data_IF_482332115622
#
_entry.id   IF_482332115622
#
_cell.length_a   1.000
_cell.length_b   1.000
_cell.length_c   1.000
_cell.angle_alpha   90.00
_cell.angle_beta   90.00
_cell.angle_gamma   90.00
#
_symmetry.space_group_name_H-M   'P 1'
#
loop_
_entity.id
_entity.type
_entity.pdbx_description
1 polymer ?
#
# COMPACT_ATOMS: atom_id res chain seq x y z
N UNK A 1 20.17 5.45 4.00
CA UNK A 1 19.39 5.00 5.08
C UNK A 1 19.80 3.55 5.41
N UNK A 2 19.66 3.52 7.02
CA UNK A 2 20.00 2.18 7.55
C UNK A 2 18.71 1.14 7.60
N UNK A 3 18.14 0.71 6.95
CA UNK A 3 17.09 0.08 7.34
C UNK A 3 16.71 -1.14 8.36
N UNK A 4 17.77 -1.39 9.13
CA UNK A 4 18.07 -1.94 10.41
C UNK A 4 17.30 -1.44 11.18
N UNK A 5 17.57 0.33 11.07
CA UNK A 5 17.40 0.76 12.29
C UNK A 5 16.14 1.37 12.58
N UNK A 6 14.64 0.90 11.35
CA UNK A 6 13.94 1.24 11.59
C UNK A 6 13.18 0.47 12.70
N UNK A 7 12.15 1.02 13.32
CA UNK A 7 11.16 -0.04 14.24
C UNK A 7 10.44 -0.80 13.52
N UNK A 8 10.88 -2.32 13.63
CA UNK A 8 10.14 -3.48 12.56
C UNK A 8 9.45 -4.31 13.68
N UNK A 9 8.23 -4.67 13.53
CA UNK A 9 7.22 -5.42 13.65
C UNK A 9 6.37 -5.98 12.89
N UNK A 10 4.98 -6.88 13.40
CA UNK A 10 3.67 -6.91 12.60
C UNK A 10 3.27 -5.10 12.31
N UNK A 11 2.80 -5.57 10.84
CA UNK A 11 2.31 -3.97 10.55
C UNK A 11 1.28 -3.81 11.32
N UNK A 12 0.46 -4.77 11.33
CA UNK A 12 -0.62 -4.50 12.37
C UNK A 12 -0.52 -3.88 14.01
N UNK A 13 0.86 -4.33 14.44
CA UNK A 13 0.78 -3.85 15.88
C UNK A 13 1.70 -2.54 15.70
N UNK A 14 2.49 -2.50 14.64
CA UNK A 14 2.98 -1.04 14.61
C UNK A 14 2.25 0.03 13.65
N UNK A 15 1.14 -0.01 13.25
CA UNK A 15 0.07 0.75 12.18
C UNK A 15 -0.77 2.01 13.27
N UNK A 16 -0.77 1.73 14.53
CA UNK A 16 -1.33 2.95 15.61
C UNK A 16 -0.38 3.90 15.77
N UNK A 17 0.92 3.17 16.27
CA UNK A 17 2.12 4.07 16.59
C UNK A 17 2.46 5.22 15.30
N UNK A 18 2.88 3.90 13.76
CA UNK A 18 3.13 4.92 12.63
C UNK A 18 2.48 6.29 12.45
N UNK A 19 0.50 6.39 12.54
CA UNK A 19 -0.12 6.82 12.36
C UNK A 19 0.07 8.10 13.33
N UNK A 20 0.39 7.96 14.53
CA UNK A 20 0.51 9.21 16.13
C UNK A 20 1.81 9.86 15.48
N UNK A 21 2.84 8.65 15.23
CA UNK A 21 4.08 9.46 14.75
C UNK A 21 3.99 10.33 13.77
N UNK A 22 3.60 9.38 12.39
CA UNK A 22 3.14 10.68 11.34
C UNK A 22 2.37 12.08 11.83
N UNK A 23 1.01 11.65 12.09
CA UNK A 23 0.53 13.04 12.87
C UNK A 23 1.60 14.09 13.36
N UNK A 24 2.28 13.68 14.48
CA UNK A 24 3.16 14.38 14.76
C UNK A 24 4.11 14.99 14.09
N UNK A 25 4.31 14.74 13.69
CA UNK A 25 5.63 14.45 12.31
C UNK A 25 5.03 16.20 11.71
N UNK A 26 3.53 15.45 10.76
CA UNK A 26 3.29 16.57 9.83
C UNK A 26 2.44 17.51 10.21
N UNK A 27 2.16 17.38 11.96
CA UNK A 27 1.88 19.03 12.46
C UNK A 27 2.53 20.31 12.54
N UNK A 28 3.56 20.20 12.72
CA UNK A 28 4.27 21.54 12.07
C UNK A 28 3.95 22.42 10.47
N UNK A 29 3.64 21.38 9.35
CA UNK A 29 3.48 21.52 7.90
C UNK A 29 2.10 22.02 7.65
N UNK A 30 2.58 22.67 6.89
CA UNK A 30 1.15 23.63 6.65
C UNK A 30 1.02 23.20 5.19
N UNK A 31 1.34 22.40 4.70
CA UNK A 31 1.00 21.62 3.03
C UNK A 31 0.98 20.19 3.48
N UNK A 32 0.29 19.72 4.36
CA UNK A 32 -0.05 18.64 4.70
C UNK A 32 -0.97 18.03 3.56
N UNK A 33 -1.16 16.24 3.04
CA UNK A 33 -2.58 15.35 3.04
C UNK A 33 -3.19 15.41 3.73
N UNK A 34 -4.81 15.04 3.04
CA UNK A 34 -5.87 15.07 3.59
C UNK A 34 -5.22 13.72 4.75
N UNK A 35 -6.13 13.75 5.98
CA UNK A 35 -6.11 12.46 7.03
C UNK A 35 -6.29 11.13 6.17
N UNK A 36 -6.81 10.91 5.01
CA UNK A 36 -7.23 9.74 4.84
C UNK A 36 -5.82 8.69 4.34
N UNK A 37 -5.13 10.13 3.51
CA UNK A 37 -3.58 9.87 2.85
C UNK A 37 -2.99 9.17 3.63
N UNK A 38 -2.89 10.17 4.78
CA UNK A 38 -1.82 10.22 5.89
C UNK A 38 -1.97 8.74 6.84
N UNK A 39 -3.30 8.43 6.91
CA UNK A 39 -3.79 7.09 7.58
C UNK A 39 -3.15 5.98 6.27
N UNK A 40 -2.98 6.40 5.06
CA UNK A 40 -2.83 5.56 4.38
C UNK A 40 -1.04 4.82 4.42
N UNK A 41 -0.98 6.42 4.39
CA UNK A 41 1.03 6.71 4.22
C UNK A 41 1.35 5.87 5.38
N UNK A 42 0.81 6.17 6.48
CA UNK A 42 0.77 5.58 7.69
C UNK A 42 0.97 3.54 7.81
N UNK A 43 -0.08 3.84 7.31
CA UNK A 43 -0.21 1.82 6.76
C UNK A 43 0.74 1.39 5.91
N UNK A 44 1.38 2.18 4.59
CA UNK A 44 2.31 1.87 3.96
C UNK A 44 3.81 1.57 4.86
N UNK A 45 4.20 2.35 5.56
CA UNK A 45 5.52 2.07 6.00
C UNK A 45 5.46 0.93 6.25
N UNK A 46 4.38 0.98 7.81
CA UNK A 46 3.79 -0.48 8.42
C UNK A 46 3.92 -1.53 8.20
N UNK A 47 3.50 -1.80 6.76
CA UNK A 47 3.36 -3.02 5.70
C UNK A 47 4.93 -2.98 5.35
N UNK A 48 5.18 -2.39 4.79
CA UNK A 48 7.13 -1.97 3.92
C UNK A 48 7.53 -2.51 5.41
N UNK A 49 7.71 -2.16 6.99
CA UNK A 49 8.86 -2.62 7.61
C UNK A 49 8.40 -4.10 8.22
N UNK A 50 6.76 -4.70 7.72
CA UNK A 50 6.48 -5.63 8.61
C UNK A 50 7.58 -7.00 7.53
N UNK A 51 8.35 -7.56 7.81
CA UNK A 51 9.27 -8.76 7.53
C UNK A 51 8.06 -9.52 6.47
N UNK A 52 7.62 -10.42 7.48
CA UNK A 52 6.64 -11.11 7.28
C UNK A 52 5.56 -10.57 5.81
N UNK A 53 5.21 -9.43 6.43
CA UNK A 53 4.07 -8.65 5.44
C UNK A 53 4.91 -8.90 3.59
N UNK A 54 6.30 -8.16 4.02
CA UNK A 54 7.09 -7.83 2.78
C UNK A 54 7.19 -9.11 1.87
N UNK A 55 8.08 -10.34 2.49
CA UNK A 55 7.59 -11.71 1.67
C UNK A 55 6.27 -12.45 1.62
N UNK A 56 5.20 -12.22 2.13
CA UNK A 56 3.87 -12.73 1.46
C UNK A 56 3.83 -11.53 -0.12
N UNK A 57 4.03 -10.44 -0.05
CA UNK A 57 3.59 -9.21 -0.73
C UNK A 57 4.74 -9.83 -2.32
N UNK A 58 5.59 -10.75 -2.14
CA UNK A 58 6.66 -11.30 -2.94
C UNK A 58 6.34 -11.40 -4.50
N UNK A 59 5.46 -12.64 -4.53
CA UNK A 59 4.81 -13.05 -5.39
C UNK A 59 3.84 -12.43 -6.19
N UNK A 60 3.33 -11.19 -5.98
CA UNK A 60 2.65 -10.00 -6.36
C UNK A 60 3.94 -8.77 -6.93
N UNK A 61 5.11 -8.96 -6.73
CA UNK A 61 5.88 -8.14 -7.49
C UNK A 61 6.40 -8.40 -8.51
N UNK A 62 6.20 -7.35 -9.91
CA UNK A 62 6.21 -7.95 -11.38
C UNK A 62 8.10 -7.37 -11.47
N UNK A 63 8.84 -8.22 -11.95
CA UNK A 63 10.46 -7.84 -12.78
C UNK A 63 10.11 -6.77 -13.39
N UNK A 64 9.20 -6.64 -14.10
CA UNK A 64 9.34 -5.40 -15.14
C UNK A 64 7.66 -4.89 -14.61
N UNK A 65 7.76 -2.93 -14.19
CA UNK A 65 6.31 -2.54 -14.11
C UNK A 65 5.55 -2.66 -15.23
N UNK A 66 6.30 -2.36 -16.54
CA UNK A 66 5.27 -2.94 -18.08
C UNK A 66 4.80 -3.84 -18.09
N UNK A 67 4.99 -5.16 -17.66
CA UNK A 67 4.43 -6.52 -17.27
C UNK A 67 2.29 -5.96 -16.94
N UNK A 68 2.71 -5.22 -16.33
CA UNK A 68 1.05 -4.37 -15.71
C UNK A 68 0.19 -4.33 -17.08
N UNK A 69 0.40 -3.84 -18.21
CA UNK A 69 -0.46 -3.75 -19.43
C UNK A 69 -0.58 -4.97 -19.90
N UNK A 70 -0.05 -6.34 -20.26
CA UNK A 70 -0.35 -7.69 -20.21
C UNK A 70 -1.43 -7.98 -19.19
N UNK A 71 -1.55 -8.27 -18.11
CA UNK A 71 -2.30 -8.04 -16.90
C UNK A 71 -3.66 -7.16 -16.97
N UNK A 72 -3.38 -5.94 -17.34
CA UNK A 72 -4.71 -5.64 -17.78
C UNK A 72 -5.55 -5.84 -19.30
N UNK A 73 -4.89 -6.11 -20.19
CA UNK A 73 -5.77 -6.63 -21.64
C UNK A 73 -6.65 -7.94 -20.87
N UNK A 74 -5.29 -9.26 -20.22
CA UNK A 74 -6.16 -10.44 -19.90
C UNK A 74 -6.78 -10.31 -19.27
N UNK A 75 -7.10 -9.14 -18.10
CA UNK A 75 -8.60 -9.33 -17.49
C UNK A 75 -9.75 -8.83 -18.32
N UNK A 76 -10.64 -9.19 -18.32
CA UNK A 76 -12.17 -8.47 -19.12
C UNK A 76 -12.75 -7.75 -18.10
N UNK A 77 -12.64 -6.41 -18.06
CA UNK A 77 -13.84 -5.13 -16.88
C UNK A 77 -14.94 -5.78 -16.97
N UNK A 78 -15.44 -7.35 -16.24
CA UNK A 78 -16.54 -7.35 -15.60
C UNK A 78 -16.26 -6.67 -14.01
N UNK A 79 -17.57 -6.77 -13.62
CA UNK A 79 -17.46 -6.21 -11.92
C UNK A 79 -17.47 -7.62 -11.49
N UNK A 80 -16.06 -7.73 -10.42
CA UNK A 80 -15.36 -8.29 -9.39
C UNK A 80 -14.69 -9.14 -10.21
N UNK A 81 -13.50 -8.50 -11.36
CA UNK A 81 -12.68 -9.24 -11.93
C UNK A 81 -11.38 -8.07 -11.88
N UNK A 82 -11.43 -7.03 -11.25
CA UNK A 82 -10.42 -5.64 -10.92
C UNK A 82 -9.77 -5.99 -9.93
N UNK A 83 -10.31 -6.79 -8.81
CA UNK A 83 -9.58 -6.95 -7.80
C UNK A 83 -8.14 -7.32 -7.44
N UNK A 84 -7.64 -8.19 -8.86
CA UNK A 84 -6.22 -8.63 -9.04
C UNK A 84 -5.31 -7.13 -9.17
N UNK A 85 -6.11 -6.67 -10.52
CA UNK A 85 -5.44 -5.57 -10.77
C UNK A 85 -4.87 -4.63 -10.37
N UNK A 86 -6.14 -4.05 -8.90
CA UNK A 86 -6.08 -3.15 -8.49
C UNK A 86 -4.62 -3.70 -7.19
N UNK A 87 -4.73 -4.97 -6.62
CA UNK A 87 -3.96 -5.63 -6.06
C UNK A 87 -2.47 -5.75 -6.23
N UNK A 88 -2.07 -6.67 -7.61
CA UNK A 88 -0.70 -5.92 -8.50
C UNK A 88 -0.14 -4.59 -8.29
N UNK A 89 -1.34 -3.50 -8.77
CA UNK A 89 -1.06 -2.40 -8.96
C UNK A 89 -0.72 -1.26 -7.63
N UNK A 90 -0.92 -1.89 -6.51
CA UNK A 90 -0.96 -0.67 -5.17
C UNK A 90 0.15 -1.99 -4.87
N UNK A 91 0.61 -2.96 -4.95
CA UNK A 91 1.21 -3.64 -4.34
C UNK A 91 2.98 -3.12 -4.66
N UNK A 92 3.26 -3.20 -6.49
CA UNK A 92 3.81 -2.94 -6.75
C UNK A 92 4.21 -1.15 -6.81
N UNK A 93 3.20 -0.08 -6.54
CA UNK A 93 3.59 1.27 -6.29
C UNK A 93 3.92 1.69 -5.39
N UNK A 94 3.18 0.49 -4.04
CA UNK A 94 3.76 0.91 -2.79
C UNK A 94 5.79 0.79 -2.31
N UNK A 95 5.48 -0.83 -3.10
CA UNK A 95 6.49 -1.20 -3.12
C UNK A 95 8.30 -0.28 -3.76
N UNK A 96 7.87 0.46 -4.76
CA UNK A 96 9.00 0.79 -5.88
C UNK A 96 8.72 2.53 -5.00
N UNK A 97 7.82 2.78 -4.05
CA UNK A 97 7.84 3.73 -3.59
C UNK A 97 8.29 4.58 -2.41
N UNK A 98 8.41 2.74 -1.58
CA UNK A 98 9.22 2.90 -0.67
C UNK A 98 10.80 2.55 -0.99
N UNK A 99 10.84 2.22 -1.76
CA UNK A 99 12.52 1.88 -2.06
C UNK A 99 13.00 3.07 -2.76
N UNK A 100 11.94 4.29 -3.31
CA UNK A 100 12.76 5.45 -3.70
C UNK A 100 12.73 6.29 -2.59
N UNK A 101 11.51 6.12 -1.88
CA UNK A 101 12.35 7.10 -0.24
C UNK A 101 12.99 6.74 0.36
N UNK A 102 13.69 5.73 0.81
CA UNK A 102 14.62 5.27 1.01
C UNK A 102 15.86 5.36 0.72
N UNK A 103 15.99 5.50 -0.55
CA UNK A 103 17.43 6.14 -1.47
C UNK A 103 17.89 7.77 -1.18
N UNK A 104 18.91 7.63 -1.30
CA UNK A 104 19.13 8.85 -1.16
C UNK A 104 18.90 9.69 -1.97
N UNK A 105 18.71 10.97 -2.13
CA UNK A 105 18.50 12.43 -3.05
C UNK A 105 19.39 12.21 -4.23
N UNK A 106 19.28 11.54 -5.26
CA UNK A 106 19.97 11.43 -6.90
C UNK A 106 19.15 11.54 -7.89
N UNK A 107 19.46 12.42 -8.58
CA UNK A 107 18.68 12.77 -9.32
C UNK A 107 17.88 11.95 -11.07
N UNK A 108 18.20 10.47 -9.98
CA UNK A 108 17.03 10.11 -11.05
C UNK A 108 15.50 9.92 -10.70
N UNK A 109 15.52 10.54 -9.34
CA UNK A 109 13.88 10.22 -9.21
C UNK A 109 12.72 10.53 -10.18
N UNK A 110 13.34 11.32 -11.16
CA UNK A 110 12.30 11.85 -12.26
C UNK A 110 11.98 11.05 -13.27
N UNK A 111 12.54 9.46 -13.85
CA UNK A 111 12.35 8.92 -14.90
C UNK A 111 11.97 7.73 -13.92
N UNK A 112 12.83 7.37 -12.24
CA UNK A 112 11.90 6.08 -11.76
C UNK A 112 10.86 6.59 -11.10
N UNK A 113 10.20 7.78 -10.60
CA UNK A 113 8.52 7.66 -9.99
C UNK A 113 7.45 7.65 -11.01
N UNK A 114 8.07 7.58 -12.46
CA UNK A 114 6.73 7.26 -13.49
C UNK A 114 5.83 5.63 -13.29
N UNK A 115 6.74 4.88 -12.55
CA UNK A 115 6.48 3.74 -12.72
C UNK A 115 5.31 3.47 -12.08
N UNK A 116 5.78 4.03 -10.62
CA UNK A 116 5.24 3.68 -9.10
C UNK A 116 3.73 5.03 -9.99
N UNK A 117 4.14 5.99 -10.72
CA UNK A 117 2.61 6.82 -10.73
C UNK A 117 1.72 6.44 -11.73
N UNK A 118 2.06 5.26 -12.75
CA UNK A 118 1.00 4.67 -13.80
C UNK A 118 0.17 3.27 -13.12
N UNK A 119 1.09 2.69 -11.78
CA UNK A 119 0.81 1.61 -11.37
C UNK A 119 -0.32 2.48 -9.76
N UNK A 120 -0.08 3.33 -9.51
CA UNK A 120 -0.90 3.92 -8.84
C UNK A 120 -2.38 4.58 -9.61
N UNK A 121 -2.18 5.07 -10.37
CA UNK A 121 -3.17 5.43 -11.59
C UNK A 121 -4.10 4.02 -12.15
N UNK A 122 -3.80 3.18 -12.54
CA UNK A 122 -4.34 2.45 -12.55
C UNK A 122 -4.90 1.38 -11.31
N UNK A 123 -4.45 1.30 -10.04
CA UNK A 123 -5.44 0.96 -9.18
C UNK A 123 -6.72 2.22 -8.62
N UNK A 124 -6.42 3.33 -8.98
CA UNK A 124 -7.41 4.40 -9.10
C UNK A 124 -8.28 4.45 -9.58
N UNK A 125 -7.51 3.77 -11.00
CA UNK A 125 -9.34 3.59 -11.81
C UNK A 125 -9.87 2.35 -11.41
N UNK A 126 -9.18 1.16 -11.38
CA UNK A 126 -10.02 0.23 -11.15
C UNK A 126 -10.85 0.25 -9.76
N UNK A 127 -10.21 0.57 -8.85
CA UNK A 127 -10.87 0.46 -7.68
C UNK A 127 -12.55 1.94 -8.01
N UNK A 128 -12.16 2.98 -8.27
CA UNK A 128 -14.09 3.41 -8.79
C UNK A 128 -14.45 2.09 -9.54
N UNK A 129 -13.83 1.76 -10.84
CA UNK A 129 -14.45 0.53 -11.52
C UNK A 129 -15.20 -0.27 -10.33
N UNK A 130 -14.63 -0.49 -9.55
CA UNK A 130 -15.24 -1.97 -8.53
C UNK A 130 -16.13 -1.05 -7.33
N UNK A 131 -16.71 0.23 -7.60
CA UNK A 131 -17.37 1.19 -6.50
C UNK A 131 -16.47 1.04 -5.11
N UNK A 132 -15.46 1.26 -5.39
CA UNK A 132 -14.62 1.76 -3.86
C UNK A 132 -13.99 3.22 -4.28
N UNK A 133 -14.74 4.24 -4.08
CA UNK A 133 -14.44 5.53 -4.37
C UNK A 133 -13.61 6.20 -3.12
N UNK A 134 -13.67 5.53 -2.01
CA UNK A 134 -12.28 6.06 -1.10
C UNK A 134 -10.77 5.68 -1.60
N UNK A 135 -10.72 4.11 -1.39
CA UNK A 135 -9.75 3.54 -2.22
C UNK A 135 -9.17 4.47 -3.56
N UNK A 136 -10.14 4.53 -4.49
CA UNK A 136 -9.66 5.12 -5.48
C UNK A 136 -9.50 6.63 -5.72
N UNK A 137 -10.00 7.51 -4.51
CA UNK A 137 -9.28 8.95 -4.56
C UNK A 137 -7.75 8.89 -3.47
N UNK A 138 -7.77 7.77 -2.52
CA UNK A 138 -6.49 7.56 -2.32
C UNK A 138 -5.24 7.33 -3.19
N UNK A 139 -5.17 6.63 -4.27
CA UNK A 139 -4.69 6.01 -4.95
C UNK A 139 -4.45 6.86 -5.99
N UNK A 140 -5.51 7.94 -6.27
CA UNK A 140 -5.54 8.76 -7.12
C UNK A 140 -4.74 9.84 -6.88
N UNK A 141 -4.96 10.25 -5.19
CA UNK A 141 -3.83 11.27 -4.72
C UNK A 141 -2.44 10.95 -5.10
N UNK A 142 -2.00 9.37 -4.43
CA UNK A 142 -0.73 9.07 -4.68
C UNK A 142 0.09 8.94 -6.27
N UNK A 143 -1.06 9.31 -7.63
CA UNK A 143 -0.30 8.92 -8.72
C UNK A 143 0.12 10.34 -8.68
N UNK A 144 -0.47 11.53 -8.60
CA UNK A 144 -0.40 13.20 -8.85
C UNK A 144 0.08 13.69 -8.07
N UNK A 145 0.03 13.46 -6.81
CA UNK A 145 1.43 13.84 -5.96
C UNK A 145 2.24 12.90 -5.03
N UNK A 146 2.57 12.73 -6.21
CA UNK A 146 3.65 11.70 -5.75
C UNK A 146 5.18 11.81 -5.08
N UNK A 147 5.77 12.85 -5.86
CA UNK A 147 6.76 13.70 -5.69
C UNK A 147 6.63 14.55 -3.84
N UNK A 148 5.68 15.14 -3.87
CA UNK A 148 5.19 15.52 -2.45
C UNK A 148 5.02 14.27 -1.29
N UNK A 149 4.77 13.36 -1.76
CA UNK A 149 4.62 11.96 -1.20
C UNK A 149 5.96 11.32 -0.85
N UNK A 150 6.93 11.35 -1.57
CA UNK A 150 8.11 10.87 -1.47
C UNK A 150 9.00 11.61 -0.80
N UNK A 151 9.10 12.77 -0.83
CA UNK A 151 9.76 13.55 0.03
C UNK A 151 9.14 13.45 1.47
N UNK A 152 7.49 13.07 1.89
CA UNK A 152 7.01 13.34 3.23
C UNK A 152 7.34 12.04 3.61
N UNK A 153 7.41 10.88 2.87
CA UNK A 153 7.74 9.74 3.24
C UNK A 153 9.14 9.33 3.43
N UNK A 154 10.30 10.26 2.82
CA UNK A 154 11.74 10.13 2.87
C UNK A 154 12.28 10.80 4.31
N UNK A 155 11.48 11.85 4.50
CA UNK A 155 11.56 12.69 5.46
C UNK A 155 11.40 12.06 6.72
N UNK A 156 10.22 11.54 6.66
CA UNK A 156 9.48 10.92 7.74
C UNK A 156 10.19 9.30 8.11
N UNK A 157 10.82 8.52 7.33
CA UNK A 157 11.64 7.28 7.34
C UNK A 157 13.27 8.14 8.32
N UNK A 158 13.50 8.99 7.78
CA UNK A 158 15.05 9.33 8.24
C UNK A 158 14.52 9.88 9.81
N UNK A 159 12.96 10.90 9.93
CA UNK A 159 13.12 11.15 11.00
C UNK A 159 12.78 9.71 12.49
N UNK A 160 11.92 9.12 11.82
CA UNK A 160 11.98 7.64 12.90
C UNK A 160 13.50 7.23 12.92
N UNK A 161 14.86 6.89 11.88
CA UNK A 161 15.65 6.51 11.99
C UNK A 161 16.71 7.04 13.09
N UNK A 162 16.32 8.43 12.76
CA UNK A 162 17.41 9.65 13.89
C UNK A 162 16.78 9.11 15.01
N UNK A 163 15.58 8.84 15.66
CA UNK A 163 14.64 9.60 16.82
C UNK A 163 14.26 7.54 17.13
N UNK A 164 15.01 6.71 17.25
CA UNK A 164 14.38 5.26 17.28
C UNK A 164 13.54 5.17 19.14
N UNK A 165 13.98 6.08 20.08
CA UNK A 165 13.87 6.31 21.29
C UNK A 165 11.60 6.80 21.43
N UNK A 166 11.43 6.69 20.53
CA UNK A 166 10.20 7.27 20.12
C UNK A 166 9.14 6.81 19.47
N UNK A 167 9.68 5.54 19.68
CA UNK A 167 8.82 4.39 18.94
C UNK A 167 8.49 3.35 19.93
N UNK A 168 7.20 3.21 20.17
CA UNK A 168 6.19 3.58 20.23
C UNK A 168 6.17 4.98 20.93
N UNK A 169 5.40 5.97 20.43
CA UNK A 169 5.10 6.98 21.14
C UNK A 169 4.67 6.92 22.47
N UNK A 170 4.83 7.78 23.14
CA UNK A 170 5.00 7.63 24.68
C UNK A 170 3.78 8.33 25.60
N UNK A 171 2.82 9.23 24.49
CA UNK A 171 1.70 9.30 24.53
C UNK A 171 0.62 9.38 23.60
N UNK A 172 -0.49 8.48 23.49
CA UNK A 172 -1.31 8.54 22.89
C UNK A 172 -2.57 9.89 22.83
N UNK A 173 -2.40 10.69 22.07
CA UNK A 173 -3.72 11.48 21.74
C UNK A 173 -4.74 11.09 22.36
N UNK A 174 -5.78 11.41 23.45
CA UNK A 174 -7.19 11.27 23.90
C UNK A 174 -7.67 11.24 22.71
N UNK A 175 -7.94 11.95 21.44
CA UNK A 175 -8.71 11.63 20.07
C UNK A 175 -8.41 11.25 19.06
N UNK A 176 -7.34 10.47 19.29
CA UNK A 176 -6.65 9.21 18.37
C UNK A 176 -6.70 7.87 19.02
N UNK A 177 -6.88 7.51 20.73
CA UNK A 177 -7.52 6.46 21.13
C UNK A 177 -9.27 6.30 21.29
N UNK A 178 -9.69 7.49 21.07
CA UNK A 178 -11.41 7.44 20.76
C UNK A 178 -11.64 7.11 19.65
N UNK A 179 -10.56 7.54 18.36
CA UNK A 179 -10.79 7.10 16.66
C UNK A 179 -10.01 5.91 16.69
N UNK A 180 -9.52 5.15 17.16
CA UNK A 180 -9.58 3.90 17.20
C UNK A 180 -10.41 2.84 18.15
N UNK A 181 -11.00 3.20 18.92
CA UNK A 181 -11.21 2.28 20.37
C UNK A 181 -12.92 2.61 19.67
N UNK A 182 -13.42 3.37 19.11
CA UNK A 182 -14.69 3.23 18.47
C UNK A 182 -14.70 2.53 17.24
N UNK A 183 -13.72 2.86 16.57
CA UNK A 183 -14.31 2.08 15.56
C UNK A 183 -14.60 0.52 15.19
N UNK A 184 -15.81 0.10 15.03
CA UNK A 184 -15.98 -1.20 15.15
C UNK A 184 -15.56 -1.14 13.25
N UNK A 185 -14.57 -1.89 13.17
CA UNK A 185 -14.36 -2.29 11.49
C UNK A 185 -15.33 -3.34 11.32
N UNK A 186 -16.57 -3.51 10.98
CA UNK A 186 -17.44 -4.12 10.81
C UNK A 186 -17.32 -4.99 10.45
N UNK A 187 -16.56 -5.15 8.94
CA UNK A 187 -15.76 -6.48 7.94
C UNK A 187 -14.75 -6.96 8.76
N UNK A 188 -13.94 -6.41 9.91
CA UNK A 188 -13.11 -6.97 10.49
C UNK A 188 -13.34 -8.02 11.80
N UNK A 189 -14.48 -7.49 12.15
CA UNK A 189 -15.35 -7.82 13.48
C UNK A 189 -16.06 -9.08 12.61
N UNK A 190 -16.90 -9.15 11.31
CA UNK A 190 -17.44 -9.74 10.59
C UNK A 190 -16.22 -11.37 10.79
N UNK A 191 -15.02 -11.05 9.93
CA UNK A 191 -13.93 -12.13 9.79
C UNK A 191 -13.52 -12.88 11.04
N UNK A 192 -13.42 -11.91 12.05
CA UNK A 192 -13.18 -12.46 13.45
C UNK A 192 -14.00 -13.15 14.29
N UNK A 193 -15.16 -12.94 13.99
CA UNK A 193 -16.25 -13.87 14.17
C UNK A 193 -16.99 -15.10 13.63
N UNK A 194 -16.02 -14.92 12.66
CA UNK A 194 -16.43 -15.95 11.91
C UNK A 194 -15.00 -16.69 11.20
N UNK A 195 -14.41 -17.53 11.76
CA UNK A 195 -13.10 -17.98 11.49
C UNK A 195 -13.32 -19.00 10.70
N UNK A 196 -13.05 -19.07 9.87
CA UNK A 196 -13.00 -20.06 8.18
C UNK A 196 -14.27 -20.02 7.48
N UNK A 197 -15.17 -19.09 7.74
CA UNK A 197 -15.54 -18.55 6.22
C UNK A 197 -13.90 -17.90 5.48
N UNK A 198 -13.92 -19.07 4.69
CA UNK A 198 -13.40 -18.56 3.32
C UNK A 198 -14.77 -17.97 2.74
N UNK A 199 -14.42 -16.81 2.19
CA UNK A 199 -15.46 -16.41 1.23
C UNK A 199 -15.27 -17.51 0.15
N UNK A 200 -16.24 -18.12 -0.28
CA UNK A 200 -16.26 -19.25 -1.60
C UNK A 200 -15.77 -18.18 -2.45
N UNK A 201 -14.48 -18.28 -2.73
CA UNK A 201 -13.98 -17.76 -3.91
C UNK A 201 -15.21 -17.89 -5.12
N UNK A 202 -15.94 -16.80 -5.71
CA UNK A 202 -17.30 -17.45 -6.39
C UNK A 202 -16.39 -18.18 -7.76
N UNK A 203 -17.05 -19.37 -7.79
CA UNK A 203 -16.41 -20.48 -8.65
C UNK A 203 -15.49 -20.09 -10.04
N UNK A 204 -15.72 -18.35 -10.15
CA UNK A 204 -15.19 -17.73 -11.20
C UNK A 204 -13.69 -17.19 -11.12
N UNK A 205 -13.58 -17.02 -9.61
CA UNK A 205 -12.16 -16.72 -9.25
C UNK A 205 -11.30 -17.92 -8.36
N UNK A 206 -11.69 -19.23 -8.70
CA UNK A 206 -11.26 -20.26 -9.05
C UNK A 206 -10.30 -20.32 -10.35
N UNK A 207 -9.27 -19.53 -10.76
CA UNK A 207 -8.27 -19.18 -11.96
C UNK A 207 -6.90 -20.00 -11.14
N UNK A 208 -7.92 -21.28 -12.10
CA UNK A 208 -5.87 -22.03 -11.81
C UNK A 208 -4.71 -21.09 -12.51
N UNK A 209 -3.98 -21.09 -11.59
CA UNK A 209 -2.68 -20.30 -11.95
C UNK A 209 -2.03 -20.83 -13.05
N UNK A 210 -1.82 -22.20 -13.15
CA UNK A 210 -0.98 -22.75 -14.25
C UNK A 210 -2.19 -23.02 -15.49
N UNK A 211 -3.37 -22.10 -15.81
CA UNK A 211 -4.27 -22.12 -16.94
C UNK A 211 -4.05 -20.67 -17.57
N UNK A 212 -3.38 -19.49 -16.77
CA UNK A 212 -2.62 -18.15 -17.29
C UNK A 212 -1.65 -18.33 -17.97
N UNK A 213 -0.71 -19.49 -18.05
CA UNK A 213 0.56 -19.81 -18.74
C UNK A 213 0.91 -20.91 -19.55
N UNK A 214 -0.39 -21.89 -19.63
CA UNK A 214 -0.12 -23.47 -20.05
C UNK A 214 -1.06 -23.38 -21.60
N UNK A 215 -1.30 -21.89 -22.23
CA UNK A 215 -1.63 -21.80 -23.56
C UNK A 215 -0.66 -21.62 -24.50
N UNK A 216 0.13 -22.03 -24.48
CA UNK A 216 1.54 -21.43 -25.71
C UNK A 216 2.18 -22.94 -26.12
N UNK A 217 1.58 -23.89 -26.13
CA UNK A 217 2.49 -25.00 -25.98
C UNK A 217 1.55 -26.00 -27.58
N UNK A 218 0.67 -25.37 -27.89
CA UNK A 218 -0.03 -26.31 -29.15
C UNK A 218 0.01 -25.31 -30.37
N UNK A 219 1.01 -24.88 -31.13
CA UNK A 219 1.50 -24.51 -32.83
C UNK A 219 2.31 -25.54 -32.84
N UNK A 220 2.36 -26.38 -33.21
CA UNK A 220 3.04 -27.24 -34.18
C UNK A 220 2.00 -28.03 -34.98
#
# INVERSE_FOLDING_TARGET
MDLSKLPKGSWKGTFENHVLMLENFLSPLSSKPGGEICVYLAGLVARRLDDVYSQDCMSFILDDPAEIDGIVRSHQPYIGQNAPIVTISKINAEFLSFSLATRDASAWRSLEILAPKKLFSLASVFSYRSGNMTLGNIYGFFSSELDLLLQILGSYLRYIEDNPDRFPPQSISPCVEERFANQINERNEYKERNPGYDEEIPYDAKVDSSALLGGWDHFN
#
